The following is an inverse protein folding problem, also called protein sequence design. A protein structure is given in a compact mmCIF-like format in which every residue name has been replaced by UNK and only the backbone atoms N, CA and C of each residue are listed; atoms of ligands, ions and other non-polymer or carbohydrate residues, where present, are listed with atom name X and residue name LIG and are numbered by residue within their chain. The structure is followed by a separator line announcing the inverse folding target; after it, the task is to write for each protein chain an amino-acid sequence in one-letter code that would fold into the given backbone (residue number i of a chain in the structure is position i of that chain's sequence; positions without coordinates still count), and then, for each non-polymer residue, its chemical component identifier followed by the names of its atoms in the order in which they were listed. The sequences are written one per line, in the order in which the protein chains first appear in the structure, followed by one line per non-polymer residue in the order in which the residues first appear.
data_IF_463046716501
#
_entry.id   IF_463046716501
#
_cell.length_a   1.000
_cell.length_b   1.000
_cell.length_c   1.000
_cell.angle_alpha   90.00
_cell.angle_beta   90.00
_cell.angle_gamma   90.00
#
_symmetry.space_group_name_H-M   'P 1'
#
loop_
_entity.id
_entity.type
_entity.pdbx_description
1 polymer ?
#
# COMPACT_ATOMS: atom_id res chain seq x y z
N UNK A 1 -4.59 -7.90 -7.34
CA UNK A 1 -3.39 -7.72 -7.01
C UNK A 1 -2.73 -6.78 -8.31
N UNK A 2 -2.82 -7.71 -9.88
CA UNK A 2 -2.16 -6.96 -10.60
C UNK A 2 -2.31 -4.95 -11.35
N UNK A 3 -3.71 -4.88 -10.69
CA UNK A 3 -3.69 -3.44 -10.96
C UNK A 3 -2.77 -2.81 -9.97
N UNK A 4 -2.55 -2.90 -8.39
CA UNK A 4 -1.58 -2.65 -7.62
C UNK A 4 -0.12 -2.81 -8.10
N UNK A 5 0.14 -3.58 -8.77
CA UNK A 5 1.24 -4.08 -8.99
C UNK A 5 1.63 -2.70 -10.30
N UNK A 6 1.23 -3.09 -11.30
CA UNK A 6 0.96 -2.06 -12.26
C UNK A 6 0.93 -0.71 -12.12
N UNK A 7 0.18 -0.01 -10.84
CA UNK A 7 0.33 1.05 -10.11
C UNK A 7 2.04 1.46 -9.95
N UNK A 8 2.47 0.25 -9.17
CA UNK A 8 3.63 0.70 -8.38
C UNK A 8 4.71 0.25 -9.69
N UNK A 9 4.69 -0.23 -10.43
CA UNK A 9 5.40 -0.42 -11.84
C UNK A 9 5.96 1.00 -12.55
N UNK A 10 4.87 1.43 -12.64
CA UNK A 10 4.06 2.49 -13.01
C UNK A 10 5.16 3.86 -12.68
N UNK A 11 4.97 3.87 -11.35
CA UNK A 11 5.39 4.86 -10.43
C UNK A 11 6.85 4.79 -10.68
N UNK A 12 7.49 3.34 -10.23
CA UNK A 12 9.10 2.75 -10.05
C UNK A 12 9.63 3.49 -11.31
N UNK A 13 9.64 3.11 -12.65
CA UNK A 13 10.24 2.69 -13.78
C UNK A 13 9.50 3.33 -15.37
N UNK A 14 8.33 3.82 -15.12
CA UNK A 14 7.71 4.81 -15.60
C UNK A 14 6.68 4.22 -16.94
N UNK A 15 6.93 2.42 -16.90
CA UNK A 15 6.65 1.58 -17.41
C UNK A 15 5.51 1.02 -16.94
N UNK A 16 4.75 0.88 -17.21
CA UNK A 16 3.44 -0.62 -16.92
C UNK A 16 3.95 -2.17 -16.73
N UNK A 17 4.54 -3.01 -15.85
CA UNK A 17 5.44 -4.37 -15.99
C UNK A 17 4.91 -5.26 -16.34
N UNK A 18 4.95 -6.21 -16.84
CA UNK A 18 3.96 -7.51 -16.89
C UNK A 18 4.20 -8.11 -15.33
N UNK A 19 2.92 -8.69 -15.25
CA UNK A 19 2.96 -9.33 -13.73
C UNK A 19 3.44 -10.88 -13.85
N UNK A 20 4.42 -11.56 -13.90
CA UNK A 20 4.42 -12.91 -14.21
C UNK A 20 4.03 -13.75 -12.73
N UNK A 21 2.54 -14.63 -12.98
CA UNK A 21 2.22 -14.98 -11.39
C UNK A 21 2.78 -16.97 -11.50
N UNK A 22 3.93 -16.68 -11.04
CA UNK A 22 4.77 -17.89 -10.78
C UNK A 22 3.93 -19.75 -10.09
N UNK A 23 3.26 -19.15 -9.16
CA UNK A 23 2.23 -20.58 -8.35
C UNK A 23 1.58 -19.72 -7.58
N UNK A 24 0.19 -20.56 -7.19
CA UNK A 24 -0.94 -19.98 -6.29
C UNK A 24 -1.04 -21.36 -5.96
N UNK A 25 -0.69 -20.92 -4.20
CA UNK A 25 -1.23 -22.37 -3.40
C UNK A 25 -3.11 -22.25 -3.09
N UNK A 26 -3.32 -23.67 -3.01
CA UNK A 26 -4.66 -23.87 -3.11
C UNK A 26 -5.06 -24.45 -1.08
N UNK A 27 -4.21 -24.31 -0.90
CA UNK A 27 -4.49 -24.35 0.59
C UNK A 27 -4.50 -23.43 1.62
N UNK A 28 -3.58 -22.28 1.13
CA UNK A 28 -3.39 -21.08 1.98
C UNK A 28 -3.05 -20.04 0.65
N UNK A 29 -3.96 -18.90 0.51
CA UNK A 29 -3.42 -18.38 -1.13
C UNK A 29 -2.41 -17.34 -1.09
N UNK A 30 -1.77 -18.38 -1.26
CA UNK A 30 0.08 -17.28 -1.53
C UNK A 30 0.32 -17.26 -2.98
N UNK A 31 0.79 -16.05 -3.45
CA UNK A 31 1.18 -16.08 -4.68
C UNK A 31 2.43 -15.57 -4.68
N UNK A 32 3.37 -15.47 -5.86
CA UNK A 32 4.36 -15.62 -5.85
C UNK A 32 4.86 -15.02 -7.51
N UNK A 33 5.75 -13.47 -7.24
CA UNK A 33 5.69 -12.77 -8.99
C UNK A 33 6.64 -12.14 -8.67
N UNK A 34 7.59 -12.56 -9.86
CA UNK A 34 8.63 -11.87 -10.28
C UNK A 34 8.58 -10.43 -10.86
N UNK A 35 9.35 -9.41 -10.02
CA UNK A 35 8.78 -7.94 -10.13
C UNK A 35 10.32 -7.42 -10.05
N UNK A 36 10.60 -6.44 -11.05
CA UNK A 36 11.91 -5.30 -10.89
C UNK A 36 12.52 -4.94 -9.41
N UNK A 37 13.42 -5.30 -9.08
CA UNK A 37 13.80 -4.49 -7.61
C UNK A 37 13.29 -3.26 -7.49
N UNK A 38 12.99 -1.99 -8.56
CA UNK A 38 12.26 -0.89 -8.14
C UNK A 38 11.12 -1.10 -7.58
N UNK A 39 10.75 -1.65 -8.40
CA UNK A 39 9.08 -1.59 -8.30
C UNK A 39 8.86 -3.11 -6.90
N UNK A 40 10.23 -3.44 -6.47
CA UNK A 40 9.47 -4.31 -5.05
C UNK A 40 9.83 -3.40 -4.00
N UNK A 41 10.88 -3.04 -4.25
CA UNK A 41 11.22 -1.43 -3.31
C UNK A 41 10.51 -0.49 -3.12
N UNK A 42 9.53 0.01 -3.77
CA UNK A 42 8.97 0.72 -3.88
C UNK A 42 7.13 -0.09 -3.03
N UNK A 43 7.06 -1.19 -3.40
CA UNK A 43 6.07 -1.60 -3.04
C UNK A 43 6.45 -2.00 -1.25
N UNK A 44 7.33 -2.68 -1.02
CA UNK A 44 7.94 -2.76 0.33
C UNK A 44 7.42 -1.36 0.95
N UNK A 45 8.22 -0.26 0.44
CA UNK A 45 8.34 0.88 0.98
C UNK A 45 6.85 1.19 1.54
N UNK A 46 5.99 0.91 0.33
CA UNK A 46 4.76 1.39 0.58
C UNK A 46 3.88 0.52 1.48
N UNK A 47 4.28 -1.06 1.60
CA UNK A 47 3.43 -1.93 2.77
C UNK A 47 4.14 -1.35 4.30
N UNK A 48 5.30 -0.87 4.42
CA UNK A 48 5.77 -0.36 5.56
C UNK A 48 5.05 0.39 6.39
N UNK A 49 4.96 1.57 5.21
CA UNK A 49 4.12 2.94 5.45
C UNK A 49 2.29 2.30 5.67
N UNK A 50 1.93 0.97 5.06
CA UNK A 50 0.77 0.96 5.47
C UNK A 50 0.53 0.40 6.76
N UNK A 51 1.25 -0.36 7.03
CA UNK A 51 1.50 -1.04 8.44
C UNK A 51 1.24 0.04 9.68
N UNK A 52 2.12 0.68 9.46
CA UNK A 52 2.48 1.91 10.23
C UNK A 52 0.93 2.90 10.11
N UNK A 53 0.45 2.85 8.92
CA UNK A 53 -1.10 4.09 9.27
C UNK A 53 -2.07 3.01 9.66
N UNK A 54 -1.76 1.61 9.57
CA UNK A 54 -2.89 0.59 10.25
C UNK A 54 -2.49 0.77 11.87
N UNK A 55 -1.48 0.42 12.37
CA UNK A 55 -1.32 0.64 13.92
C UNK A 55 -1.80 2.41 14.17
N UNK A 56 -1.29 3.08 13.67
CA UNK A 56 -2.22 4.13 14.41
C UNK A 56 -3.71 4.10 14.61
N UNK A 57 -4.05 3.60 13.26
CA UNK A 57 -5.51 3.29 13.19
C UNK A 57 -5.87 2.50 14.43
N UNK A 58 -5.55 1.36 14.55
CA UNK A 58 -5.43 0.48 15.65
C UNK A 58 -5.56 1.07 16.94
N UNK A 59 -4.69 2.20 17.52
CA UNK A 59 -4.58 3.15 18.63
C UNK A 59 -5.62 3.88 18.65
N UNK A 60 -6.83 4.22 17.90
CA UNK A 60 -7.85 5.33 17.78
C UNK A 60 -9.00 3.97 18.00
N UNK A 61 -9.13 2.90 17.47
CA UNK A 61 -9.94 1.64 18.18
C UNK A 61 -9.91 1.87 19.13
N UNK A 62 -8.79 1.28 20.05
CA UNK A 62 -8.59 0.99 21.45
C UNK A 62 -8.99 2.56 21.86
N UNK A 63 -8.72 3.46 21.40
CA UNK A 63 -9.41 4.31 22.46
C UNK A 63 -11.12 4.77 22.52
N UNK A 64 -11.58 4.45 21.16
CA UNK A 64 -13.05 3.55 20.79
C UNK A 64 -13.67 2.82 22.19
N UNK A 65 -12.78 1.80 21.96
CA UNK A 65 -13.18 0.73 23.13
C UNK A 65 -13.15 1.24 24.15
N UNK A 66 -12.08 1.59 24.75
CA UNK A 66 -11.80 2.63 25.99
C UNK A 66 -13.33 3.30 26.09
N UNK A 67 -13.31 4.69 25.46
CA UNK A 67 -14.59 5.75 25.47
C UNK A 67 -15.72 4.81 25.51
N UNK A 68 -16.13 3.67 24.94
CA UNK A 68 -17.16 3.12 25.24
C UNK A 68 -17.21 2.29 26.48
N UNK A 69 -16.48 2.18 27.55
CA UNK A 69 -17.05 1.82 28.64
C UNK A 69 -17.58 2.78 29.56
N UNK A 70 -16.84 3.98 29.29
CA UNK A 70 -17.64 5.65 29.78
C UNK A 70 -19.23 5.89 30.07
N UNK A 71 -20.02 5.29 30.86
CA UNK A 71 -21.27 5.89 31.15
C UNK A 71 -21.64 7.00 30.06
N UNK A 72 -20.43 8.10 30.36
CA UNK A 72 -21.66 9.91 30.14
C UNK A 72 -21.38 9.82 28.65
N UNK A 73 -20.92 8.57 27.52
CA UNK A 73 -21.16 8.64 26.25
C UNK A 73 -21.96 8.05 25.94
N UNK A 74 -22.76 7.97 24.55
CA UNK A 74 -23.89 7.15 24.13
C UNK A 74 -22.94 6.69 23.14
N UNK A 75 -23.23 5.61 22.94
CA UNK A 75 -22.73 4.50 21.53
C UNK A 75 -22.58 5.64 19.99
N UNK A 76 -23.56 6.06 20.04
CA UNK A 76 -23.85 6.41 18.56
C UNK A 76 -22.95 7.88 18.12
N UNK A 77 -22.79 8.33 20.01
CA UNK A 77 -21.75 9.80 19.71
C UNK A 77 -20.57 9.53 19.49
N UNK A 78 -19.70 8.65 20.50
CA UNK A 78 -18.72 7.52 19.62
C UNK A 78 -18.54 6.91 18.58
N UNK A 79 -19.03 6.34 17.82
CA UNK A 79 -19.42 6.02 16.71
C UNK A 79 -19.07 6.93 15.75
N UNK A 80 -19.70 7.95 15.63
CA UNK A 80 -19.90 9.30 14.60
C UNK A 80 -18.33 10.16 15.18
N UNK A 81 -17.61 10.22 16.18
CA UNK A 81 -16.44 11.09 16.25
C UNK A 81 -15.41 10.08 16.14
N UNK A 82 -15.35 8.94 16.45
CA UNK A 82 -13.91 7.97 16.41
C UNK A 82 -14.03 7.29 14.44
N UNK A 83 -15.24 7.17 14.16
CA UNK A 83 -15.27 6.53 12.70
C UNK A 83 -14.69 7.38 11.59
N UNK A 84 -15.30 8.84 12.01
CA UNK A 84 -14.86 9.86 11.22
C UNK A 84 -13.79 10.21 11.44
N UNK A 85 -12.90 10.06 12.47
CA UNK A 85 -11.10 10.13 12.28
C UNK A 85 -11.00 9.82 11.90
N UNK A 86 -11.18 8.68 12.07
CA UNK A 86 -10.11 6.77 11.33
C UNK A 86 -10.35 7.59 9.87
N UNK A 87 -11.56 7.76 9.11
CA UNK A 87 -11.72 7.75 7.88
C UNK A 87 -11.09 8.81 7.25
N UNK A 88 -11.19 10.39 7.84
CA UNK A 88 -10.02 11.44 7.72
C UNK A 88 -8.34 11.25 7.79
N UNK A 89 -8.36 10.59 9.16
CA UNK A 89 -6.79 10.53 9.25
C UNK A 89 -6.17 9.22 7.74
N UNK A 90 -7.03 8.22 7.57
CA UNK A 90 -6.75 7.11 6.64
C UNK A 90 -6.72 8.05 5.26
N UNK A 91 -7.51 9.25 5.04
CA UNK A 91 -7.69 9.77 3.63
C UNK A 91 -6.82 10.74 3.52
N UNK A 92 -6.19 11.51 4.89
CA UNK A 92 -4.84 12.45 4.92
C UNK A 92 -4.20 11.63 4.84
N UNK A 93 -3.56 10.43 5.40
CA UNK A 93 -2.34 9.60 5.23
C UNK A 93 -2.18 9.30 3.86
N UNK A 94 -3.47 8.29 2.89
CA UNK A 94 -3.31 8.47 1.62
C UNK A 94 -2.73 9.28 0.91
N UNK A 95 -3.70 10.30 0.83
CA UNK A 95 -3.29 11.27 0.08
C UNK A 95 -1.41 12.17 0.17
N UNK A 96 -1.22 12.44 1.37
CA UNK A 96 0.13 12.21 1.52
C UNK A 96 1.14 11.15 0.94
N UNK A 97 1.24 10.46 0.89
CA UNK A 97 1.73 9.24 0.14
C UNK A 97 1.51 9.24 -0.58
N UNK A 98 0.57 9.60 -1.99
CA UNK A 98 0.43 9.70 -3.00
C UNK A 98 1.42 10.73 -3.37
N UNK A 99 1.38 11.70 -2.55
CA UNK A 99 1.88 13.24 -3.11
C UNK A 99 3.26 12.65 -2.83
N UNK A 100 4.06 12.09 -2.21
CA UNK A 100 5.41 11.36 -1.99
C UNK A 100 5.67 11.03 -3.63
N UNK A 101 4.78 9.93 -3.84
CA UNK A 101 5.09 8.30 -4.55
C UNK A 101 5.20 9.39 -6.03
N UNK A 102 4.26 10.04 -6.17
CA UNK A 102 3.92 10.75 -7.30
C UNK A 102 3.93 11.93 -7.39
N UNK A 103 5.12 12.70 -7.56
CA UNK A 103 5.04 13.90 -7.27
C UNK A 103 4.20 14.91 -8.50
N UNK A 104 3.71 15.93 -7.93
CA UNK A 104 3.41 16.67 -9.26
C UNK A 104 4.50 17.51 -10.21
N UNK A 105 4.75 17.57 -11.53
CA UNK A 105 5.19 17.87 -12.26
C UNK A 105 4.28 18.45 -13.77
N UNK A 106 4.89 19.51 -13.69
CA UNK A 106 4.38 20.30 -14.54
C UNK A 106 4.31 19.72 -15.88
N UNK A 107 3.26 19.96 -16.45
CA UNK A 107 2.69 19.33 -17.74
C UNK A 107 2.30 17.70 -17.86
N UNK A 108 1.45 17.40 -18.32
CA UNK A 108 0.69 16.02 -18.95
C UNK A 108 -0.72 15.44 -18.09
N UNK A 109 -1.76 15.09 -19.33
CA UNK A 109 -3.14 14.77 -18.43
C UNK A 109 -2.66 13.26 -17.60
N UNK A 110 -1.92 12.47 -17.77
CA UNK A 110 -1.55 11.05 -17.37
C UNK A 110 -1.26 11.55 -16.15
N UNK A 111 -0.65 12.31 -15.50
CA UNK A 111 -0.21 12.35 -13.80
C UNK A 111 -1.71 11.96 -13.15
N UNK A 112 -2.82 12.51 -13.45
CA UNK A 112 -3.95 12.85 -12.55
C UNK A 112 -4.55 11.64 -12.68
N UNK A 113 -4.19 10.80 -13.68
CA UNK A 113 -5.03 9.76 -13.51
C UNK A 113 -3.95 8.41 -13.03
N UNK A 114 -2.63 8.56 -12.48
CA UNK A 114 -1.50 7.79 -12.32
C UNK A 114 -1.73 8.54 -10.47
N UNK A 115 -2.17 9.58 -10.36
CA UNK A 115 -2.83 9.55 -8.91
C UNK A 115 -3.61 8.97 -8.21
N UNK A 116 -4.83 9.29 -9.78
CA UNK A 116 -6.05 8.20 -9.04
C UNK A 116 -5.63 6.78 -8.92
N UNK A 117 -4.61 5.98 -9.79
CA UNK A 117 -4.69 4.75 -9.54
C UNK A 117 -3.89 4.47 -8.59
N UNK A 118 -2.53 5.49 -7.78
CA UNK A 118 -1.82 5.35 -6.64
C UNK A 118 -2.88 4.97 -5.27
N UNK A 119 -3.89 6.10 -5.65
CA UNK A 119 -4.74 6.55 -4.32
C UNK A 119 -5.09 5.04 -4.33
N UNK A 120 -5.99 4.57 -5.40
CA UNK A 120 -6.92 3.45 -5.45
C UNK A 120 -6.16 2.32 -4.63
N UNK A 121 -3.68 2.00 -5.23
CA UNK A 121 -3.83 1.01 -5.18
C UNK A 121 -3.25 0.85 -3.35
N UNK A 122 -2.70 2.13 -2.88
CA UNK A 122 -2.87 2.26 -1.76
C UNK A 122 -4.45 2.22 -0.47
N UNK A 123 -5.11 2.18 -0.63
CA UNK A 123 -6.34 2.40 -0.24
C UNK A 123 -6.60 0.52 -0.43
N UNK A 124 -6.41 0.07 -1.56
CA UNK A 124 -6.26 -1.41 -1.49
C UNK A 124 -5.62 -2.28 -0.61
N UNK A 125 -4.19 -1.73 -0.57
CA UNK A 125 -3.50 -2.01 0.30
C UNK A 125 -3.74 -2.26 1.70
N UNK A 126 -3.96 -0.93 2.10
CA UNK A 126 -4.67 -0.57 3.59
C UNK A 126 -5.65 -2.04 4.22
N UNK A 127 -6.34 -1.69 3.46
CA UNK A 127 -7.90 -2.49 3.11
C UNK A 127 -7.50 -4.00 3.88
N UNK A 128 -6.07 -4.91 2.56
CA UNK A 128 -5.77 -5.91 2.74
C UNK A 128 -5.05 -6.27 3.80
N UNK A 129 -4.35 -5.59 4.45
CA UNK A 129 -3.33 -5.25 5.53
C UNK A 129 -4.08 -5.31 6.56
N UNK A 130 -5.28 -4.45 6.68
CA UNK A 130 -6.15 -4.48 8.12
C UNK A 130 -7.12 -6.37 8.00
N UNK A 131 -7.24 -6.38 6.76
CA UNK A 131 -7.71 -8.04 6.66
C UNK A 131 -6.82 -9.50 6.98
N UNK A 132 -5.59 -9.03 7.51
CA UNK A 132 -4.53 -9.37 7.50
C UNK A 132 -4.00 -10.53 6.34
N UNK A 133 -3.51 -9.40 5.21
CA UNK A 133 -2.45 -9.71 3.66
C UNK A 133 -1.28 -9.48 4.64
N UNK A 134 -0.55 -10.58 4.54
CA UNK A 134 1.37 -10.13 4.19
C UNK A 134 2.12 -10.50 3.43
N UNK A 135 3.19 -9.92 3.76
CA UNK A 135 3.94 -9.97 2.14
C UNK A 135 5.39 -10.35 2.62
N UNK A 136 6.33 -10.97 2.21
CA UNK A 136 7.53 -11.68 2.36
C UNK A 136 8.34 -10.81 0.82
N UNK A 137 9.22 -10.65 1.23
CA UNK A 137 10.02 -9.61 0.17
C UNK A 137 11.28 -10.97 0.35
N UNK A 138 11.71 -11.92 -1.10
CA UNK A 138 13.11 -12.40 -0.74
C UNK A 138 13.53 -12.16 -2.21
N UNK A 139 14.81 -11.67 -2.32
CA UNK A 139 15.54 -11.06 -3.39
C UNK A 139 17.37 -11.92 -3.02
N UNK A 140 17.81 -11.87 -4.15
CA UNK A 140 19.23 -12.53 -4.30
C UNK A 140 19.96 -11.23 -4.24
N UNK A 141 21.55 -11.23 -3.75
CA UNK A 141 22.12 -10.16 -3.71
C UNK A 141 22.51 -9.95 -5.15
N UNK A 142 22.55 -8.54 -5.44
CA UNK A 142 23.34 -8.35 -6.79
C UNK A 142 24.73 -9.39 -7.36
N UNK A 143 24.67 -9.40 -8.59
CA UNK A 143 26.03 -9.91 -8.78
C UNK A 143 27.12 -8.59 -8.63
N UNK A 144 28.42 -9.24 -8.30
CA UNK A 144 29.91 -8.50 -8.20
C UNK A 144 29.18 -7.20 -9.40
N UNK A 145 29.90 -5.81 -9.24
CA UNK A 145 30.17 -5.50 -10.05
C UNK A 145 31.64 -5.75 -10.91
N UNK A 146 31.64 -5.49 -12.16
CA UNK A 146 32.32 -5.40 -13.31
C UNK A 146 33.26 -4.77 -13.09
N UNK A 147 34.81 -4.67 -12.97
CA UNK A 147 35.53 -3.07 -12.70
C UNK A 147 35.41 -2.65 -13.93
N UNK A 148 34.82 -1.43 -13.75
CA UNK A 148 34.24 -0.32 -14.84
C UNK A 148 32.92 0.31 -14.66
N UNK A 149 31.64 -0.81 -14.42
CA UNK A 149 30.62 0.14 -14.21
C UNK A 149 29.84 0.46 -13.49
N UNK A 150 29.85 1.75 -13.70
CA UNK A 150 28.97 2.67 -12.79
C UNK A 150 27.78 2.22 -11.83
N UNK A 151 27.65 2.47 -10.51
CA UNK A 151 26.63 2.06 -9.71
C UNK A 151 25.44 1.83 -9.89
N UNK A 152 24.87 1.09 -10.78
CA UNK A 152 23.67 1.26 -11.56
C UNK A 152 22.02 1.49 -10.06
N UNK A 153 21.42 2.29 -10.54
CA UNK A 153 20.38 2.12 -9.96
C UNK A 153 19.69 0.73 -9.17
N UNK A 154 19.80 -0.43 -9.92
CA UNK A 154 19.69 -1.52 -9.10
C UNK A 154 20.57 -1.79 -7.19
N UNK A 155 21.80 -1.29 -7.31
CA UNK A 155 22.38 -1.44 -6.07
C UNK A 155 21.65 -0.42 -4.94
N UNK A 156 21.04 1.14 -5.42
CA UNK A 156 20.05 1.73 -4.38
C UNK A 156 18.83 1.08 -4.09
N UNK A 157 18.17 0.14 -5.05
CA UNK A 157 16.70 -0.10 -4.55
C UNK A 157 17.33 -1.78 -3.46
N UNK A 158 18.70 -2.18 -3.79
CA UNK A 158 18.70 -3.24 -2.89
C UNK A 158 19.10 -2.88 -1.41
N UNK A 159 19.61 -1.55 -1.07
CA UNK A 159 19.49 -0.88 0.17
C UNK A 159 18.96 -0.61 0.69
N UNK A 160 17.79 -0.23 -0.34
CA UNK A 160 16.35 -0.09 0.57
C UNK A 160 15.48 -1.42 0.73
N UNK A 161 15.78 -2.46 -0.24
CA UNK A 161 14.98 -3.70 0.21
C UNK A 161 15.75 -3.92 1.43
N UNK A 162 17.05 -4.12 1.90
CA UNK A 162 17.47 -4.67 3.01
C UNK A 162 16.91 -3.86 4.33
N UNK A 163 16.11 -2.46 3.99
CA UNK A 163 16.05 -1.55 5.27
C UNK A 163 14.57 -1.94 5.42
N UNK A 164 13.80 -1.81 4.43
CA UNK A 164 12.29 -2.46 4.38
C UNK A 164 11.80 -3.63 5.12
N UNK A 165 12.72 -4.70 4.45
CA UNK A 165 12.27 -6.25 4.94
C UNK A 165 11.95 -6.42 6.25
N UNK A 166 12.94 -6.17 7.51
CA UNK A 166 12.84 -6.21 8.46
C UNK A 166 11.49 -5.79 9.45
N UNK A 167 10.99 -4.59 8.29
CA UNK A 167 10.16 -3.81 9.04
C UNK A 167 8.36 -4.25 8.41
N UNK A 168 8.65 -5.48 7.64
CA UNK A 168 7.39 -6.03 6.95
C UNK A 168 6.76 -6.85 8.50
N UNK A 169 6.77 -6.14 9.47
CA UNK A 169 5.98 -6.97 10.28
C UNK A 169 4.20 -6.78 11.13
N UNK A 170 3.48 -8.29 9.90
CA UNK A 170 1.99 -7.91 10.21
C UNK A 170 1.75 -8.17 11.36
N UNK A 171 0.42 -7.43 11.41
CA UNK A 171 -0.30 -7.57 12.93
C UNK A 171 -1.31 -8.97 12.53
N UNK A 172 -1.83 -9.54 13.57
CA UNK A 172 -2.78 -10.33 13.51
C UNK A 172 -4.17 -10.26 12.75
N UNK A 173 -4.86 -10.61 12.00
CA UNK A 173 -5.89 -10.13 11.39
C UNK A 173 -7.17 -9.41 12.51
N UNK A 174 -7.93 -8.49 12.15
CA UNK A 174 -9.02 -8.49 12.79
C UNK A 174 -10.21 -8.69 12.38
N UNK A 175 -11.62 -9.23 13.35
CA UNK A 175 -12.30 -9.53 12.90
C UNK A 175 -13.50 -8.71 12.31
N UNK A 176 -13.29 -7.35 12.91
CA UNK A 176 -13.92 -6.45 11.83
C UNK A 176 -13.44 -5.11 11.20
N UNK A 177 -12.96 -5.51 10.34
CA UNK A 177 -12.26 -4.70 9.27
C UNK A 177 -13.19 -3.23 8.98
N UNK A 178 -12.79 -2.12 9.35
CA UNK A 178 -13.20 -0.19 9.65
C UNK A 178 -13.37 0.14 7.43
N UNK A 179 -12.36 -0.59 7.19
CA UNK A 179 -11.74 -0.16 5.52
C UNK A 179 -12.01 -0.82 4.59
N UNK A 180 -13.07 -0.07 3.44
CA UNK A 180 -13.78 -0.80 2.72
C UNK A 180 -12.85 -1.17 1.71
N UNK A 181 -12.93 -2.67 1.36
CA UNK A 181 -12.02 -2.87 -0.28
C UNK A 181 -12.83 -1.82 -1.15
N UNK A 182 -11.32 -0.97 -1.86
CA UNK A 182 -12.15 -0.02 -2.91
C UNK A 182 -13.02 -1.17 -4.15
N UNK A 183 -13.43 -0.70 -5.05
CA UNK A 183 -14.47 -1.47 -5.98
C UNK A 183 -13.47 -1.95 -6.92
N UNK A 184 -13.36 -3.15 -7.50
CA UNK A 184 -12.30 -3.89 -8.59
C UNK A 184 -12.52 -2.91 -9.88
N UNK A 185 -13.43 -2.02 -9.93
CA UNK A 185 -13.23 -1.29 -11.44
C UNK A 185 -13.76 0.23 -10.81
N UNK A 186 -12.62 0.88 -11.75
CA UNK A 186 -12.30 2.71 -11.89
C UNK A 186 -14.41 2.90 -11.82
N UNK A 187 -14.76 3.89 -11.02
CA UNK A 187 -15.79 4.60 -11.11
C UNK A 187 -16.12 4.91 -12.69
N UNK A 188 -16.65 4.21 -13.75
CA UNK A 188 -17.30 4.40 -14.65
C UNK A 188 -17.29 6.12 -15.41
N UNK A 189 -16.34 6.34 -15.76
CA UNK A 189 -16.75 7.87 -16.39
C UNK A 189 -17.63 7.58 -17.51
N UNK A 190 -18.48 8.43 -17.09
CA UNK A 190 -20.07 8.06 -17.97
C UNK A 190 -19.32 8.57 -19.32
N UNK A 191 -19.81 7.87 -20.11
CA UNK A 191 -18.95 8.01 -21.84
C UNK A 191 -19.55 9.72 -22.48
N UNK A 192 -18.62 10.01 -21.92
CA UNK A 192 -18.62 11.90 -22.71
C UNK A 192 -19.31 11.99 -23.65
N UNK A 193 -20.89 12.12 -23.66
CA UNK A 193 -21.57 12.42 -24.85
C UNK A 193 -21.09 13.65 -25.95
#
# INVERSE_FOLDING_TARGET
MNRIIRAFSEAATGEAEPVEVHQISTSDPIFFFGLDPATIALLGTAMTWAIKTWKDVEEIRKIRAETQKVKSFKPEEIEKIFDRKIQEEVAIAIDQKVNELVPVKDGAGRHHEQRGDMKWALESILSRVERGMTVEVRFLPPPAPSEGEAQSTSAASFETLKAVTPQLQFPEPDKTPVLALPPSDPPSEQPRK
#
